data_IF_093077883520
#
_entry.id   IF_093077883520
#
_cell.length_a   1.000
_cell.length_b   1.000
_cell.length_c   1.000
_cell.angle_alpha   90.00
_cell.angle_beta   90.00
_cell.angle_gamma   90.00
#
_symmetry.space_group_name_H-M   'P 1'
#
loop_
_entity.id
_entity.type
_entity.pdbx_description
1 polymer ?
#
# COMPACT_ATOMS: atom_id res chain seq x y z
N UNK A 1 7.03 -17.55 6.51
CA UNK A 1 5.37 -17.63 6.49
C UNK A 1 4.45 -18.04 5.37
N UNK A 2 3.40 -18.20 6.03
CA UNK A 2 2.50 -19.12 4.35
C UNK A 2 2.66 -17.70 3.44
N UNK A 3 1.39 -16.93 4.22
CA UNK A 3 1.02 -15.57 3.70
C UNK A 3 0.82 -14.51 4.04
N UNK A 4 1.44 -13.24 3.58
CA UNK A 4 1.52 -11.97 3.87
C UNK A 4 -0.05 -11.25 2.72
N UNK A 5 -0.78 -10.60 3.62
CA UNK A 5 -2.00 -9.63 2.68
C UNK A 5 -1.78 -8.22 3.95
N UNK A 6 -1.53 -7.25 2.36
CA UNK A 6 -1.80 -5.93 2.34
C UNK A 6 -2.89 -5.02 1.62
N UNK A 7 -3.73 -4.47 2.79
CA UNK A 7 -4.90 -3.53 1.90
C UNK A 7 -4.30 -2.21 2.02
N UNK A 8 -4.14 -1.75 0.90
CA UNK A 8 -4.14 -0.28 0.41
C UNK A 8 -3.01 0.09 1.34
N UNK A 9 -2.47 -0.90 1.49
CA UNK A 9 -1.13 -0.13 2.52
C UNK A 9 0.21 0.89 1.56
N UNK A 10 0.63 1.50 2.25
CA UNK A 10 1.68 2.62 1.51
C UNK A 10 3.47 2.13 1.71
N UNK A 11 3.13 1.06 0.81
CA UNK A 11 4.95 0.09 0.99
C UNK A 11 5.81 1.19 0.28
N UNK A 12 5.40 1.86 -0.30
CA UNK A 12 6.48 3.14 -0.89
C UNK A 12 6.42 4.24 -0.58
N UNK A 13 5.95 4.72 0.94
CA UNK A 13 4.93 6.04 1.22
C UNK A 13 4.36 6.73 -0.05
N UNK A 14 3.84 8.00 0.92
CA UNK A 14 3.50 8.77 0.49
C UNK A 14 4.17 9.64 -0.98
N UNK A 15 4.91 8.74 -1.57
CA UNK A 15 6.10 9.96 -2.15
C UNK A 15 5.47 10.01 -3.80
N UNK A 16 4.36 10.10 -4.41
CA UNK A 16 4.19 9.99 -5.59
C UNK A 16 2.16 10.32 -5.75
N UNK A 17 1.74 11.11 -6.65
CA UNK A 17 0.65 11.22 -6.80
C UNK A 17 -0.38 11.96 -5.85
N UNK A 18 -0.31 13.02 -5.76
CA UNK A 18 -1.30 13.85 -4.30
C UNK A 18 -1.64 14.78 -5.32
N UNK A 19 -3.08 15.35 -5.58
CA UNK A 19 -3.27 16.59 -6.12
C UNK A 19 -3.31 17.66 -4.91
N UNK A 20 -3.50 18.91 -4.79
CA UNK A 20 -2.86 20.16 -3.94
C UNK A 20 -4.03 19.69 -2.31
N UNK A 21 -5.35 18.89 -2.87
CA UNK A 21 -6.39 18.43 -1.92
C UNK A 21 -5.61 17.81 -0.91
N UNK A 22 -5.24 16.39 -1.76
CA UNK A 22 -4.93 15.63 -0.67
C UNK A 22 -3.44 15.42 -0.39
N UNK A 23 -2.77 16.53 -0.60
CA UNK A 23 -1.53 17.06 0.14
C UNK A 23 -1.73 18.22 1.56
N UNK A 24 -2.60 18.51 1.44
CA UNK A 24 -2.88 19.45 2.46
C UNK A 24 -4.31 18.64 3.55
N UNK A 25 -5.00 17.30 3.13
CA UNK A 25 -5.47 16.58 3.90
C UNK A 25 -3.97 16.08 4.98
N UNK A 26 -3.24 14.99 4.08
CA UNK A 26 -2.09 14.63 4.58
C UNK A 26 -1.32 15.44 5.47
N UNK A 27 -1.04 16.55 5.02
CA UNK A 27 -0.30 17.91 6.05
C UNK A 27 -1.75 17.73 7.57
N UNK A 28 -2.98 17.79 7.41
CA UNK A 28 -3.55 18.14 8.26
C UNK A 28 -3.37 16.87 9.06
N UNK A 29 -3.75 15.74 8.57
CA UNK A 29 -3.56 14.75 9.17
C UNK A 29 -2.34 14.11 9.92
N UNK A 30 -1.15 14.95 9.68
CA UNK A 30 -0.28 14.68 10.29
C UNK A 30 0.28 15.67 11.68
N UNK A 31 -0.47 17.19 11.49
CA UNK A 31 -0.37 17.60 12.38
C UNK A 31 -1.32 17.43 13.77
N UNK A 32 -2.76 16.91 13.22
CA UNK A 32 -3.02 16.06 14.65
C UNK A 32 -2.85 14.96 14.84
N UNK A 33 -2.60 14.25 14.53
CA UNK A 33 -1.94 12.88 14.67
C UNK A 33 -0.59 12.85 15.26
N UNK A 34 0.12 13.47 15.35
CA UNK A 34 1.40 13.61 15.84
C UNK A 34 2.16 12.25 15.92
N UNK A 35 1.45 11.50 14.35
CA UNK A 35 2.49 10.37 14.08
C UNK A 35 3.83 10.58 13.71
N UNK A 36 4.41 9.33 14.03
CA UNK A 36 5.86 9.19 13.58
C UNK A 36 6.06 8.14 12.35
N UNK A 37 5.48 7.48 12.45
CA UNK A 37 5.37 5.97 11.02
C UNK A 37 5.06 7.36 9.65
N UNK A 38 3.85 8.27 10.22
CA UNK A 38 3.15 9.10 8.99
C UNK A 38 4.27 10.03 8.41
N UNK A 39 4.82 10.53 9.50
CA UNK A 39 6.23 11.42 9.61
C UNK A 39 7.04 10.36 8.29
N UNK A 40 7.45 9.60 8.60
CA UNK A 40 8.11 8.55 7.97
C UNK A 40 7.92 7.97 6.77
N UNK A 41 6.33 7.58 6.78
CA UNK A 41 5.82 7.17 5.36
C UNK A 41 5.98 8.49 4.00
N UNK A 42 6.01 9.86 5.10
CA UNK A 42 5.91 10.96 4.31
C UNK A 42 7.19 11.81 3.70
N UNK A 43 8.40 10.58 4.50
CA UNK A 43 9.96 11.36 3.77
C UNK A 43 10.28 12.33 4.83
N UNK A 44 9.84 13.03 6.03
CA UNK A 44 10.00 14.11 6.29
C UNK A 44 10.71 13.61 7.74
N UNK A 45 11.65 12.38 8.28
CA UNK A 45 11.98 12.07 9.03
C UNK A 45 13.51 12.10 8.27
N UNK A 46 13.81 12.37 6.81
CA UNK A 46 15.09 13.19 6.48
C UNK A 46 14.86 14.18 6.36
N UNK A 47 16.10 15.05 6.31
CA UNK A 47 16.86 16.35 6.55
C UNK A 47 17.42 16.79 4.90
N UNK A 48 17.96 15.87 4.34
CA UNK A 48 18.91 16.27 3.12
C UNK A 48 18.39 15.59 2.06
N UNK A 49 19.03 14.16 2.61
CA UNK A 49 18.64 12.95 1.13
C UNK A 49 17.77 12.18 1.81
N UNK A 50 16.36 11.74 1.08
CA UNK A 50 15.55 11.07 0.96
C UNK A 50 15.67 9.66 1.11
N UNK A 51 17.03 9.08 0.65
CA UNK A 51 17.00 7.69 1.16
C UNK A 51 17.39 7.67 2.49
N UNK A 52 17.99 8.52 3.25
CA UNK A 52 18.08 8.09 4.75
C UNK A 52 16.41 8.22 5.31
N UNK A 53 15.80 8.41 4.43
CA UNK A 53 14.13 8.22 5.23
C UNK A 53 14.13 6.74 5.72
N UNK A 54 13.28 6.46 6.87
CA UNK A 54 12.76 4.76 7.43
C UNK A 54 12.46 4.37 5.99
N UNK A 55 11.67 4.92 5.73
CA UNK A 55 10.86 4.11 4.76
C UNK A 55 11.83 3.33 3.11
N UNK A 56 12.58 4.30 2.67
CA UNK A 56 13.37 3.90 2.58
C UNK A 56 14.68 2.85 2.36
N UNK A 57 14.70 3.25 3.37
CA UNK A 57 15.90 2.07 4.41
C UNK A 57 15.20 0.62 4.24
N UNK A 58 14.00 1.15 4.86
CA UNK A 58 13.34 -0.28 5.05
C UNK A 58 12.76 -1.04 3.85
N UNK A 59 12.61 -0.47 2.55
CA UNK A 59 12.94 -1.08 1.12
C UNK A 59 13.84 -2.16 0.80
N UNK A 60 14.77 -1.88 1.80
CA UNK A 60 16.88 -2.23 1.57
C UNK A 60 16.76 -3.19 2.38
N UNK A 61 15.81 -3.56 3.24
CA UNK A 61 15.92 -4.48 4.43
C UNK A 61 15.01 -5.99 3.81
N UNK A 62 15.29 -7.14 4.29
CA UNK A 62 15.22 -8.53 4.01
C UNK A 62 13.13 -8.34 4.83
N UNK A 63 12.23 -9.24 4.23
CA UNK A 63 10.98 -9.04 5.01
C UNK A 63 9.77 -9.60 4.37
N UNK A 64 9.50 -9.03 3.46
CA UNK A 64 8.50 -10.24 2.49
C UNK A 64 8.73 -11.12 1.81
N UNK A 65 10.29 -11.13 1.49
CA UNK A 65 10.55 -12.65 0.93
C UNK A 65 10.42 -13.78 2.30
N UNK A 66 10.16 -13.23 3.53
CA UNK A 66 9.95 -14.34 4.08
C UNK A 66 8.30 -15.40 4.16
N UNK A 67 7.56 -14.85 3.14
CA UNK A 67 6.16 -15.18 2.78
C UNK A 67 6.14 -16.39 1.70
N UNK A 68 5.44 -17.20 1.30
CA UNK A 68 5.37 -17.74 0.50
C UNK A 68 4.09 -17.05 -0.57
N UNK A 69 3.80 -16.40 -0.58
CA UNK A 69 2.43 -15.44 -1.27
C UNK A 69 2.43 -13.99 -0.48
N UNK A 70 2.87 -13.29 -1.24
CA UNK A 70 2.49 -11.91 -0.71
C UNK A 70 1.38 -10.85 -1.67
N UNK A 71 -0.41 -10.47 -0.95
CA UNK A 71 -1.43 -10.09 -1.34
C UNK A 71 -1.13 -8.70 -1.74
N UNK A 72 -1.20 -8.37 -2.39
CA UNK A 72 -1.34 -6.69 -2.48
C UNK A 72 -2.58 -6.13 -3.10
N UNK A 73 -3.29 -5.31 -1.86
CA UNK A 73 -4.71 -4.70 -2.43
C UNK A 73 -4.56 -3.52 -2.60
N UNK A 74 -5.56 -2.99 -3.70
CA UNK A 74 -5.33 -1.88 -4.29
C UNK A 74 -6.69 -1.19 -4.65
N UNK A 75 -6.75 0.30 -4.84
CA UNK A 75 -8.32 0.63 -5.11
C UNK A 75 -7.64 2.17 -6.01
N UNK A 76 -7.58 2.16 -7.21
CA UNK A 76 -7.62 3.45 -7.82
C UNK A 76 -8.73 4.56 -7.30
N UNK A 77 -9.91 4.26 -6.47
CA UNK A 77 -10.57 5.12 -5.94
C UNK A 77 -9.77 5.44 -4.66
N UNK A 78 -8.73 4.90 -3.87
CA UNK A 78 -7.49 5.16 -2.61
C UNK A 78 -7.32 6.54 -3.56
N UNK A 79 -7.35 7.60 -2.90
CA UNK A 79 -6.77 9.04 -2.91
C UNK A 79 -6.22 9.16 -1.64
N UNK A 80 -5.91 8.17 -0.54
CA UNK A 80 -5.41 8.66 0.41
C UNK A 80 -3.89 7.92 0.38
N UNK A 81 -3.64 6.57 -0.31
CA UNK A 81 -2.48 5.94 -0.47
C UNK A 81 -1.98 5.97 -2.34
N UNK A 82 -1.21 6.76 -2.41
CA UNK A 82 -0.80 5.94 -3.94
C UNK A 82 -1.02 4.85 -4.54
N UNK A 83 -1.64 4.71 -5.56
CA UNK A 83 -1.90 3.47 -6.08
C UNK A 83 -0.71 2.14 -5.98
N UNK A 84 0.47 3.05 -6.97
CA UNK A 84 2.06 2.28 -6.99
C UNK A 84 2.47 2.04 -5.79
N UNK A 85 2.69 2.65 -4.99
CA UNK A 85 2.49 2.48 -3.23
C UNK A 85 2.05 1.38 -3.05
N UNK A 86 0.66 1.39 -3.10
CA UNK A 86 0.06 -0.34 -2.13
C UNK A 86 0.49 -0.81 -3.45
N UNK A 87 0.23 -1.21 -4.43
CA UNK A 87 0.60 -2.40 -5.23
C UNK A 87 2.17 -2.84 -5.55
N UNK A 88 3.41 -1.95 -4.63
CA UNK A 88 5.05 -2.32 -5.04
C UNK A 88 5.03 -1.94 -6.45
N UNK A 89 4.85 -0.76 -7.07
CA UNK A 89 4.70 -0.89 -8.77
C UNK A 89 5.66 0.27 -9.45
N UNK A 90 6.29 0.39 -10.31
CA UNK A 90 7.15 1.14 -11.14
C UNK A 90 6.26 2.33 -11.45
N UNK A 91 6.44 3.47 -11.13
CA UNK A 91 5.80 4.29 -12.01
C UNK A 91 6.29 5.06 -13.13
N UNK A 92 5.65 5.65 -14.03
CA UNK A 92 5.75 6.09 -15.34
C UNK A 92 7.07 7.41 -14.83
N UNK A 93 6.54 7.96 -13.52
CA UNK A 93 7.61 9.50 -13.37
C UNK A 93 8.92 8.66 -13.31
N UNK A 94 10.02 9.01 -14.13
CA UNK A 94 11.25 8.75 -14.19
C UNK A 94 11.71 9.80 -14.08
N UNK A 95 11.28 11.19 -13.57
CA UNK A 95 12.18 12.08 -14.36
C UNK A 95 11.94 13.31 -12.79
N UNK A 96 10.81 13.54 -11.82
CA UNK A 96 10.92 14.03 -10.70
C UNK A 96 11.75 12.91 -9.41
N UNK A 97 12.50 14.09 -8.89
CA UNK A 97 13.06 12.78 -7.38
C UNK A 97 12.35 12.15 -6.39
N UNK A 98 11.00 12.71 -6.91
CA UNK A 98 10.11 11.44 -6.06
C UNK A 98 9.83 10.47 -6.37
N UNK A 99 9.20 10.02 -7.83
CA UNK A 99 9.21 9.19 -8.52
C UNK A 99 10.49 8.67 -9.11
N UNK A 100 11.80 8.57 -8.98
CA UNK A 100 12.67 8.32 -9.08
C UNK A 100 12.82 7.37 -7.66
N UNK A 101 12.87 8.44 -6.66
CA UNK A 101 12.92 7.08 -5.49
C UNK A 101 12.08 6.37 -5.05
N UNK A 102 10.72 6.66 -5.79
CA UNK A 102 10.12 5.41 -5.15
C UNK A 102 10.06 4.04 -6.66
N UNK A 103 10.76 4.61 -7.68
CA UNK A 103 11.04 3.59 -8.31
C UNK A 103 12.28 2.43 -7.88
N UNK A 104 12.99 3.09 -7.08
CA UNK A 104 13.92 2.88 -6.21
C UNK A 104 14.02 1.89 -5.26
N UNK A 105 13.18 2.45 -4.23
CA UNK A 105 11.92 1.74 -3.55
C UNK A 105 11.21 0.30 -4.23
N UNK A 106 10.45 0.68 -4.97
CA UNK A 106 9.70 -0.89 -6.02
C UNK A 106 10.66 -1.48 -6.38
N UNK A 107 12.00 -1.18 -6.76
CA UNK A 107 13.08 -1.98 -7.32
C UNK A 107 13.70 -2.76 -5.87
N UNK A 108 13.68 -1.97 -4.79
CA UNK A 108 14.81 -2.97 -3.80
C UNK A 108 13.51 -3.91 -3.32
N UNK A 109 12.54 -3.86 -3.40
CA UNK A 109 11.23 -4.91 -3.26
C UNK A 109 10.77 -5.70 -3.90
N UNK A 110 11.11 -5.83 -4.91
CA UNK A 110 10.66 -6.52 -6.09
C UNK A 110 11.36 -7.57 -6.62
N UNK A 111 13.25 -6.78 -6.44
CA UNK A 111 14.15 -8.03 -6.46
C UNK A 111 14.43 -8.96 -4.93
N UNK A 112 13.29 -8.31 -4.48
CA UNK A 112 13.83 -9.97 -3.45
C UNK A 112 12.34 -10.89 -3.39
N UNK A 113 11.39 -10.44 -4.04
CA UNK A 113 10.49 -11.23 -4.08
C UNK A 113 9.86 -12.33 -5.83
N UNK A 114 11.37 -12.56 -6.07
CA UNK A 114 11.57 -13.23 -6.95
C UNK A 114 11.28 -14.80 -7.13
N UNK A 115 11.07 -15.58 -6.03
CA UNK A 115 10.39 -16.87 -5.66
C UNK A 115 9.59 -16.78 -5.01
N UNK A 116 8.93 -15.44 -4.32
CA UNK A 116 7.61 -14.91 -4.01
C UNK A 116 6.59 -15.17 -4.85
N UNK A 117 5.69 -15.82 -4.55
CA UNK A 117 4.03 -15.56 -5.73
C UNK A 117 3.18 -14.46 -5.21
N UNK A 118 3.70 -13.41 -5.84
CA UNK A 118 3.07 -11.78 -5.80
C UNK A 118 2.00 -12.44 -6.30
N UNK A 119 0.72 -11.74 -5.74
CA UNK A 119 -0.95 -11.58 -5.99
C UNK A 119 -1.11 -10.07 -6.14
N UNK A 120 -1.70 -9.58 -7.05
CA UNK A 120 -2.03 -8.38 -6.90
C UNK A 120 -3.67 -8.20 -7.27
N UNK A 121 -4.50 -7.62 -6.30
CA UNK A 121 -6.04 -7.12 -6.60
C UNK A 121 -6.11 -5.97 -6.77
N UNK A 122 -6.98 -5.49 -8.14
CA UNK A 122 -7.30 -4.59 -8.38
C UNK A 122 -8.73 -4.14 -8.03
N UNK A 123 -9.14 -3.47 -7.31
CA UNK A 123 -10.44 -3.62 -6.00
C UNK A 123 -11.33 -1.97 -6.77
N UNK A 124 -12.65 -2.72 -7.23
CA UNK A 124 -13.13 -1.26 -7.65
C UNK A 124 -14.49 -1.68 -7.04
N UNK A 125 -14.88 -0.72 -5.40
CA UNK A 125 -15.92 -0.23 -4.59
C UNK A 125 -17.24 0.46 -5.82
N UNK A 126 -18.07 -0.18 -5.82
CA UNK A 126 -19.26 0.53 -5.96
C UNK A 126 -19.70 1.54 -5.00
N UNK A 127 -20.00 3.10 -5.65
CA UNK A 127 -20.08 3.89 -4.56
C UNK A 127 -21.60 3.67 -4.16
N UNK A 128 -22.00 3.54 -2.89
CA UNK A 128 -23.22 3.74 -2.45
C UNK A 128 -23.85 5.08 -2.36
N UNK A 129 -24.31 5.39 -2.95
CA UNK A 129 -25.06 6.80 -2.29
C UNK A 129 -24.86 7.51 -0.91
N UNK A 130 -24.23 7.68 -0.44
CA UNK A 130 -23.92 8.40 1.13
C UNK A 130 -23.21 8.71 1.32
N UNK A 131 -23.96 10.23 2.20
CA UNK A 131 -23.60 11.64 2.62
C UNK A 131 -21.78 11.58 2.73
N UNK A 132 -21.71 12.87 1.76
CA UNK A 132 -20.46 14.08 2.34
C UNK A 132 -19.75 13.63 3.73
N UNK A 133 -18.82 12.64 3.83
CA UNK A 133 -17.93 12.91 5.35
C UNK A 133 -16.34 12.96 5.24
N UNK A 134 -15.98 13.68 6.20
CA UNK A 134 -14.66 13.97 6.28
C UNK A 134 -13.87 12.95 5.45
N UNK A 135 -14.16 11.51 5.84
CA UNK A 135 -13.52 10.61 5.10
C UNK A 135 -13.68 10.38 3.74
N UNK A 136 -14.30 10.88 2.68
CA UNK A 136 -14.24 11.67 1.15
C UNK A 136 -13.71 12.64 1.20
N UNK A 137 -13.22 13.77 1.69
CA UNK A 137 -12.10 14.84 1.69
C UNK A 137 -11.16 14.40 2.03
N UNK A 138 -10.62 13.53 2.22
CA UNK A 138 -9.09 13.30 2.93
C UNK A 138 -8.70 12.34 1.90
N UNK A 139 -10.13 11.61 1.00
CA UNK A 139 -9.81 10.24 0.43
C UNK A 139 -9.26 9.13 0.91
N UNK A 140 -10.21 8.74 2.30
CA UNK A 140 -9.65 8.03 2.90
C UNK A 140 -10.63 7.03 2.52
N UNK A 141 -12.32 7.30 2.48
CA UNK A 141 -13.15 6.50 1.55
C UNK A 141 -13.47 4.99 1.30
N UNK A 142 -12.03 4.76 0.13
CA UNK A 142 -11.89 3.62 -0.36
C UNK A 142 -10.99 2.99 0.36
N UNK A 143 -9.95 3.40 1.20
CA UNK A 143 -9.06 3.05 2.05
C UNK A 143 -9.70 2.37 3.09
N UNK A 144 -10.81 3.08 3.92
CA UNK A 144 -11.48 2.17 5.28
C UNK A 144 -12.45 0.96 4.09
N UNK A 145 -12.98 1.03 3.04
CA UNK A 145 -13.95 0.07 2.31
C UNK A 145 -13.19 -0.95 2.03
N UNK A 146 -12.14 -1.06 2.08
CA UNK A 146 -11.39 -2.50 2.53
C UNK A 146 -11.27 -3.14 3.69
N UNK A 147 -11.74 -2.47 4.47
CA UNK A 147 -11.50 -3.23 6.35
C UNK A 147 -13.43 -3.66 6.56
N UNK A 148 -14.70 -2.40 5.97
CA UNK A 148 -15.85 -1.87 6.37
C UNK A 148 -16.58 -3.14 5.54
N UNK A 149 -16.19 -3.20 4.48
CA UNK A 149 -17.15 -4.10 3.77
C UNK A 149 -17.03 -5.77 3.53
N UNK A 150 -17.82 -6.52 4.50
CA UNK A 150 -17.36 -7.99 5.33
C UNK A 150 -17.73 -9.00 3.93
N UNK A 151 -18.53 -8.16 2.98
CA UNK A 151 -18.69 -9.51 1.71
C UNK A 151 -17.65 -9.21 0.92
N UNK A 152 -16.46 -8.18 0.55
CA UNK A 152 -15.44 -8.12 0.18
C UNK A 152 -14.23 -9.07 1.23
N UNK A 153 -14.11 -8.93 1.98
CA UNK A 153 -13.09 -10.21 2.93
C UNK A 153 -13.55 -11.67 2.76
N UNK A 154 -15.36 -11.65 3.03
CA UNK A 154 -15.41 -13.20 2.91
C UNK A 154 -15.51 -14.07 1.11
N UNK A 155 -15.75 -13.21 0.59
CA UNK A 155 -15.37 -13.52 -0.99
C UNK A 155 -14.00 -13.32 -1.34
N UNK A 156 -13.00 -12.61 -0.91
CA UNK A 156 -12.05 -12.97 -0.71
C UNK A 156 -10.85 -14.19 0.11
N UNK A 157 -11.84 -14.70 0.66
CA UNK A 157 -10.97 -15.91 1.37
C UNK A 157 -11.74 -16.59 1.26
N UNK A 158 -13.18 -16.60 0.69
CA UNK A 158 -13.83 -18.04 -0.32
C UNK A 158 -13.19 -18.47 -1.03
N UNK A 159 -13.35 -17.06 -2.19
CA UNK A 159 -12.65 -17.64 -3.75
C UNK A 159 -11.24 -18.01 -3.42
N UNK A 160 -10.54 -17.33 -2.80
CA UNK A 160 -9.02 -17.56 -2.84
C UNK A 160 -8.57 -18.14 -1.83
N UNK A 161 -9.30 -18.81 -1.28
CA UNK A 161 -8.70 -19.53 0.23
C UNK A 161 -7.31 -20.31 0.22
N UNK A 162 -6.96 -20.81 -1.16
CA UNK A 162 -5.57 -21.74 -1.40
C UNK A 162 -4.36 -20.31 -0.76
N UNK A 163 -4.81 -19.64 -0.85
CA UNK A 163 -3.89 -18.20 -0.45
C UNK A 163 -3.79 -18.11 0.59
N UNK A 164 -4.88 -18.76 1.92
CA UNK A 164 -5.29 -18.74 3.75
C UNK A 164 -4.65 -19.86 3.98
N UNK A 165 -5.02 -21.11 3.37
CA UNK A 165 -4.92 -22.19 4.00
C UNK A 165 -4.12 -23.09 2.97
N UNK A 166 -3.73 -23.97 3.25
CA UNK A 166 -2.32 -25.25 2.56
C UNK A 166 -3.50 -26.09 2.41
N UNK A 167 -3.99 -26.42 1.33
CA UNK A 167 -4.35 -27.76 0.85
C UNK A 167 -4.27 -29.19 1.73
N UNK A 168 -4.40 -29.89 2.31
CA UNK A 168 -3.80 -31.09 2.86
C UNK A 168 -2.89 -31.40 1.98
N UNK A 169 -1.60 -31.93 2.38
CA UNK A 169 -0.61 -32.44 1.53
C UNK A 169 -1.90 -34.24 1.33
N UNK A 170 -2.05 -34.74 0.50
CA UNK A 170 -2.27 -36.44 -0.26
C UNK A 170 -1.90 -37.47 0.89
N UNK A 171 -2.78 -37.91 1.64
CA UNK A 171 -2.23 -39.35 2.50
C UNK A 171 -1.30 -40.08 1.26
N UNK A 172 -0.45 -39.84 1.60
CA UNK A 172 0.86 -41.13 1.26
C UNK A 172 0.41 -42.45 1.87
#
# INVERSE_FOLDING_TARGET
MYTFLALGSPHLGYVHENSPITEAGMWLLRKLSKSESLSQLSLLDASQDMRQSYVYQLSLKSGLEYFRNVLLVASHQDTYVPHSSAMIQLTPDNLSKKGILANEMATNLLAKLEAVNLVRFHVNFVASTMRWSVDQLIGRSAHISFLDQPLYIHMLTYVYHDYFARSPSPIT
#
